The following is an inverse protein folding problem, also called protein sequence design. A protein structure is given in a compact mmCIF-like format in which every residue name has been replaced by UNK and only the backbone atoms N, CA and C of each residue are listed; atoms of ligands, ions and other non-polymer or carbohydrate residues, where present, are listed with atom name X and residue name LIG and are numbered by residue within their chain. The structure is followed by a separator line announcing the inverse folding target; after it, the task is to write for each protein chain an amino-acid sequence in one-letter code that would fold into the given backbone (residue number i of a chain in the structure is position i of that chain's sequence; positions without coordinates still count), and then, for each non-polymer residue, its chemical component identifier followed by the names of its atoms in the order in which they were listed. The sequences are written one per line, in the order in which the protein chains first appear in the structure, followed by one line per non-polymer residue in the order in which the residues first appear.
data_IF_165924802808
#
_entry.id   IF_165924802808
#
_cell.length_a   1.000
_cell.length_b   1.000
_cell.length_c   1.000
_cell.angle_alpha   90.00
_cell.angle_beta   90.00
_cell.angle_gamma   90.00
#
_symmetry.space_group_name_H-M   'P 1'
#
loop_
_entity.id
_entity.type
_entity.pdbx_description
1 polymer ?
#
# COMPACT_ATOMS: atom_id res chain seq x y z
N UNK A 1 -29.74 -21.38 47.32
CA UNK A 1 -30.82 -19.93 47.06
C UNK A 1 -29.82 -18.82 46.93
N UNK A 2 -30.42 -18.16 46.02
CA UNK A 2 -29.67 -16.72 46.11
C UNK A 2 -28.06 -16.37 46.93
N UNK A 3 -27.24 -16.11 46.23
CA UNK A 3 -26.03 -15.32 46.42
C UNK A 3 -25.92 -13.90 45.53
N UNK A 4 -26.70 -12.41 46.19
CA UNK A 4 -26.65 -11.62 45.44
C UNK A 4 -25.26 -11.17 45.67
N UNK A 5 -24.27 -10.94 44.92
CA UNK A 5 -23.61 -9.91 44.95
C UNK A 5 -23.19 -8.68 43.87
N UNK A 6 -23.39 -7.94 44.79
CA UNK A 6 -23.43 -6.30 44.82
C UNK A 6 -22.24 -5.14 43.84
N UNK A 7 -22.55 -4.56 42.53
CA UNK A 7 -21.90 -3.77 41.62
C UNK A 7 -21.52 -2.86 42.78
N UNK A 8 -19.65 -2.37 42.95
CA UNK A 8 -19.63 -1.24 43.16
C UNK A 8 -20.02 -0.31 42.28
N UNK A 9 -20.63 1.14 42.68
CA UNK A 9 -21.04 2.31 42.48
C UNK A 9 -19.54 2.83 42.12
N UNK A 10 -18.62 3.04 40.91
CA UNK A 10 -18.27 4.25 40.85
C UNK A 10 -17.78 5.60 41.19
N UNK A 11 -17.03 6.01 42.04
CA UNK A 11 -17.33 7.08 42.74
C UNK A 11 -16.49 8.56 41.28
N UNK A 12 -17.59 9.80 41.57
CA UNK A 12 -16.96 10.38 40.42
C UNK A 12 -16.09 11.54 40.69
N UNK A 13 -15.26 11.09 40.12
CA UNK A 13 -13.55 11.62 40.67
C UNK A 13 -13.68 13.06 39.82
N UNK A 14 -13.74 14.45 40.91
CA UNK A 14 -13.97 15.86 40.51
C UNK A 14 -12.26 16.32 40.36
N UNK A 15 -12.20 16.48 38.79
CA UNK A 15 -11.10 16.96 38.42
C UNK A 15 -10.60 18.51 38.91
N UNK A 16 -9.58 18.65 39.43
CA UNK A 16 -9.52 20.01 39.80
C UNK A 16 -9.45 21.13 38.28
N UNK A 17 -10.17 21.98 39.09
CA UNK A 17 -10.04 23.31 37.75
C UNK A 17 -8.93 23.84 37.49
N UNK A 18 -8.21 24.03 36.36
CA UNK A 18 -7.20 24.40 35.89
C UNK A 18 -7.74 25.82 34.98
N UNK A 19 -6.78 26.50 35.66
CA UNK A 19 -7.29 28.47 35.64
C UNK A 19 -6.43 28.78 34.48
N UNK A 20 -7.04 28.54 33.32
CA UNK A 20 -6.58 29.54 32.17
C UNK A 20 -5.87 30.60 31.96
N UNK A 21 -5.93 31.64 33.24
CA UNK A 21 -5.25 32.72 33.21
C UNK A 21 -3.42 33.13 33.53
N UNK A 22 -2.84 31.91 33.21
CA UNK A 22 -1.85 32.00 33.88
C UNK A 22 -0.48 31.08 32.55
N UNK A 23 -1.21 31.24 31.28
CA UNK A 23 -0.27 30.38 30.35
C UNK A 23 1.14 31.85 30.15
N UNK A 24 2.00 32.41 30.58
CA UNK A 24 2.99 33.18 30.63
C UNK A 24 3.51 32.68 29.13
N UNK A 25 3.06 33.65 27.71
CA UNK A 25 3.76 33.35 26.29
C UNK A 25 5.02 33.67 25.90
N UNK A 26 5.99 32.45 25.85
CA UNK A 26 7.16 32.57 25.53
C UNK A 26 7.64 32.60 24.56
N UNK A 27 8.15 33.22 23.64
CA UNK A 27 8.35 33.42 22.50
C UNK A 27 9.10 32.43 21.95
N UNK A 28 8.84 31.56 20.84
CA UNK A 28 9.29 30.88 20.19
C UNK A 28 9.57 31.46 18.91
N UNK A 29 11.04 31.72 19.05
CA UNK A 29 11.60 31.80 17.38
C UNK A 29 12.02 31.21 16.83
N UNK A 30 11.02 30.84 16.20
CA UNK A 30 11.54 29.60 14.97
C UNK A 30 12.11 30.60 13.90
N UNK A 31 13.14 30.51 13.98
CA UNK A 31 13.94 30.75 12.53
C UNK A 31 13.59 29.79 11.51
N UNK A 32 13.11 30.28 11.03
CA UNK A 32 13.07 29.14 9.75
C UNK A 32 13.85 29.44 8.66
N UNK A 33 15.32 28.83 8.13
CA UNK A 33 15.97 29.30 7.19
C UNK A 33 15.81 28.05 6.03
N UNK A 34 15.37 29.44 5.35
CA UNK A 34 15.28 28.80 3.58
C UNK A 34 16.15 28.24 3.11
N UNK A 35 16.71 27.11 2.69
CA UNK A 35 17.53 26.42 1.79
C UNK A 35 16.78 26.63 0.90
N UNK A 36 16.88 27.42 0.03
CA UNK A 36 16.66 27.78 -1.15
C UNK A 36 16.93 26.44 -1.70
N UNK A 37 16.81 25.02 -2.84
CA UNK A 37 17.47 24.52 -3.67
C UNK A 37 17.03 25.14 -5.00
N UNK A 38 17.46 26.26 -5.72
CA UNK A 38 17.24 26.00 -6.96
C UNK A 38 17.84 24.82 -7.48
N UNK A 39 16.92 23.98 -8.40
CA UNK A 39 17.46 22.69 -9.32
C UNK A 39 17.52 23.39 -10.70
N UNK A 40 18.64 23.55 -11.06
CA UNK A 40 19.10 24.57 -12.50
C UNK A 40 18.15 23.35 -13.47
N UNK A 41 16.90 23.53 -13.99
CA UNK A 41 16.40 22.80 -15.33
C UNK A 41 17.55 23.23 -16.51
N UNK A 42 18.49 22.52 -16.57
CA UNK A 42 19.33 22.96 -18.07
C UNK A 42 17.92 22.28 -19.01
N UNK A 43 17.23 23.25 -19.63
CA UNK A 43 16.43 23.23 -20.61
C UNK A 43 17.36 23.04 -21.92
N UNK A 44 17.64 21.34 -22.14
CA UNK A 44 18.45 20.94 -23.36
C UNK A 44 17.15 20.71 -24.82
N UNK A 45 16.66 22.01 -25.14
CA UNK A 45 15.85 22.09 -25.87
C UNK A 45 17.07 21.43 -27.63
N UNK A 46 16.30 20.31 -28.39
CA UNK A 46 16.84 20.58 -29.77
C UNK A 46 17.92 18.91 -29.48
N UNK A 47 16.87 17.53 -30.62
CA UNK A 47 17.27 17.53 -31.79
C UNK A 47 16.38 16.12 -31.71
N UNK A 48 14.85 16.75 -32.33
CA UNK A 48 14.09 15.49 -33.05
C UNK A 48 14.47 14.60 -33.82
N UNK A 49 15.14 13.65 -34.02
CA UNK A 49 15.46 13.01 -34.85
C UNK A 49 14.48 12.32 -35.76
N UNK A 50 13.95 13.05 -36.97
CA UNK A 50 13.04 11.98 -37.95
C UNK A 50 13.59 11.03 -38.43
N UNK A 51 13.12 9.80 -37.73
CA UNK A 51 13.77 8.36 -38.05
C UNK A 51 12.26 8.16 -39.34
N UNK A 52 12.19 8.25 -40.18
CA UNK A 52 10.90 7.76 -40.97
C UNK A 52 11.35 6.83 -41.05
N UNK A 53 10.72 5.88 -40.30
CA UNK A 53 10.36 4.25 -40.51
C UNK A 53 9.22 3.89 -41.69
N UNK A 54 9.72 3.88 -42.74
CA UNK A 54 9.12 3.31 -44.14
C UNK A 54 8.34 2.10 -43.87
N UNK A 55 7.51 2.19 -43.60
CA UNK A 55 6.12 0.96 -43.74
C UNK A 55 6.66 0.66 -45.29
N UNK A 56 7.30 -0.73 -45.55
CA UNK A 56 7.10 -1.25 -46.57
C UNK A 56 6.42 -2.76 -45.49
N UNK A 57 4.89 -2.73 -46.21
CA UNK A 57 3.73 -3.72 -46.17
C UNK A 57 4.61 -5.11 -47.07
N UNK A 58 4.71 -6.17 -47.09
CA UNK A 58 4.94 -6.90 -47.49
C UNK A 58 3.57 -7.81 -48.36
N UNK A 59 2.99 -7.40 -49.44
CA UNK A 59 2.06 -8.01 -49.99
C UNK A 59 3.15 -9.27 -50.06
N UNK A 60 2.26 -10.50 -49.50
CA UNK A 60 2.81 -11.75 -49.81
C UNK A 60 1.83 -12.08 -51.17
N UNK A 61 2.56 -12.61 -52.42
CA UNK A 61 1.97 -12.99 -53.56
C UNK A 61 1.76 -14.54 -53.41
N UNK A 62 1.38 -15.25 -52.89
CA UNK A 62 1.34 -16.71 -52.92
C UNK A 62 0.73 -17.27 -54.02
N UNK A 63 2.54 -17.49 -54.62
CA UNK A 63 2.65 -18.31 -56.03
C UNK A 63 2.75 -19.84 -55.47
N UNK A 64 1.56 -20.78 -55.53
CA UNK A 64 1.66 -21.86 -55.52
C UNK A 64 2.26 -23.00 -56.23
N UNK A 65 3.25 -23.77 -55.96
CA UNK A 65 4.44 -24.35 -56.82
C UNK A 65 4.40 -25.52 -56.28
N UNK A 66 3.56 -26.02 -57.20
CA UNK A 66 3.97 -27.90 -57.27
C UNK A 66 5.20 -28.50 -57.01
N UNK A 67 6.03 -29.27 -55.93
CA UNK A 67 6.95 -29.92 -56.71
C UNK A 67 7.52 -30.85 -55.27
N UNK A 68 7.54 -31.80 -55.41
CA UNK A 68 8.71 -32.80 -54.57
C UNK A 68 10.11 -32.62 -54.59
N UNK A 69 10.63 -31.56 -53.40
CA UNK A 69 12.13 -31.90 -53.77
C UNK A 69 12.51 -32.19 -52.34
N UNK A 70 13.36 -33.47 -52.49
CA UNK A 70 13.79 -34.33 -51.44
C UNK A 70 14.80 -33.25 -50.00
N UNK A 71 14.39 -33.83 -49.09
CA UNK A 71 15.27 -33.39 -47.76
C UNK A 71 16.27 -34.34 -47.54
N UNK A 72 17.45 -32.97 -48.19
CA UNK A 72 18.65 -33.64 -47.07
C UNK A 72 19.10 -32.69 -46.16
N UNK A 73 18.97 -33.77 -44.88
CA UNK A 73 19.33 -32.79 -43.57
C UNK A 73 20.89 -32.72 -43.31
N UNK A 74 21.42 -31.58 -42.68
CA UNK A 74 22.60 -30.99 -42.63
C UNK A 74 22.40 -30.57 -41.00
N UNK A 75 23.04 -31.42 -40.20
CA UNK A 75 23.08 -30.90 -38.80
C UNK A 75 24.20 -30.33 -38.72
N UNK A 76 23.81 -28.67 -38.30
CA UNK A 76 24.43 -27.90 -37.29
C UNK A 76 24.62 -27.44 -36.26
N UNK A 77 26.04 -28.24 -35.68
CA UNK A 77 26.81 -28.36 -34.54
C UNK A 77 26.98 -27.33 -34.02
N UNK A 78 26.28 -25.96 -33.17
CA UNK A 78 26.10 -24.93 -32.58
C UNK A 78 27.19 -24.93 -31.12
N UNK A 79 28.86 -24.60 -31.00
CA UNK A 79 29.26 -24.56 -29.62
C UNK A 79 28.63 -23.77 -29.08
N UNK A 80 28.18 -24.16 -28.16
CA UNK A 80 27.93 -23.44 -26.57
C UNK A 80 29.17 -22.82 -26.15
N UNK A 81 29.58 -21.60 -26.03
CA UNK A 81 30.88 -21.02 -25.66
C UNK A 81 29.55 -20.33 -23.68
N UNK A 82 30.52 -21.53 -22.72
CA UNK A 82 29.55 -21.68 -21.33
C UNK A 82 30.79 -20.28 -20.66
N UNK A 83 29.72 -18.60 -20.57
CA UNK A 83 30.04 -17.60 -20.28
C UNK A 83 29.63 -17.97 -18.68
N UNK A 84 30.23 -18.14 -17.54
CA UNK A 84 29.96 -18.32 -16.24
C UNK A 84 29.99 -17.01 -15.60
N UNK A 85 28.66 -16.73 -15.78
CA UNK A 85 28.22 -15.55 -15.34
C UNK A 85 28.41 -15.45 -13.54
N UNK A 86 29.57 -14.81 -13.22
CA UNK A 86 29.87 -14.42 -11.80
C UNK A 86 28.43 -13.83 -11.47
N UNK A 87 27.83 -14.51 -10.99
CA UNK A 87 26.73 -13.81 -9.81
C UNK A 87 27.31 -13.20 -8.43
N UNK A 88 27.53 -12.05 -8.56
CA UNK A 88 27.43 -11.12 -7.55
C UNK A 88 26.63 -11.50 -6.61
N UNK A 89 26.19 -12.18 -5.58
CA UNK A 89 25.41 -12.29 -4.52
C UNK A 89 25.23 -10.85 -3.55
N UNK A 90 23.97 -9.86 -4.62
CA UNK A 90 23.42 -9.11 -4.11
C UNK A 90 22.55 -10.00 -2.73
N UNK A 91 23.04 -9.86 -1.60
CA UNK A 91 22.33 -10.25 0.11
C UNK A 91 20.87 -9.25 -0.59
N UNK A 92 20.23 -10.32 -1.27
CA UNK A 92 18.63 -9.87 -0.68
C UNK A 92 18.32 -9.80 0.42
N UNK A 93 18.36 -9.01 1.30
CA UNK A 93 17.80 -8.59 2.34
C UNK A 93 16.36 -8.29 2.04
N UNK A 94 15.42 -9.33 2.96
CA UNK A 94 14.45 -9.04 3.04
C UNK A 94 13.79 -7.42 3.55
N UNK A 95 13.18 -6.81 3.13
CA UNK A 95 12.83 -5.61 3.59
C UNK A 95 12.12 -5.43 5.04
N UNK A 96 13.18 -4.43 6.08
CA UNK A 96 13.08 -4.91 7.28
C UNK A 96 11.86 -4.78 8.01
N UNK A 97 10.62 -4.30 7.55
CA UNK A 97 9.17 -4.35 7.50
C UNK A 97 8.67 -5.98 7.76
N UNK A 98 9.10 -6.29 7.13
CA UNK A 98 8.91 -8.24 7.24
C UNK A 98 9.47 -8.76 8.18
N UNK A 99 10.27 -8.63 9.16
CA UNK A 99 10.74 -9.23 9.72
C UNK A 99 10.03 -8.58 11.41
N UNK A 100 9.75 -6.91 11.43
CA UNK A 100 9.24 -6.12 12.43
C UNK A 100 7.81 -5.68 12.21
N UNK A 101 7.16 -6.14 12.63
CA UNK A 101 5.67 -5.75 12.66
C UNK A 101 4.52 -5.97 13.59
N UNK A 102 3.76 -5.21 13.94
CA UNK A 102 2.41 -5.94 14.90
C UNK A 102 1.29 -6.65 14.03
N UNK A 103 1.15 -7.75 14.57
CA UNK A 103 -0.18 -8.19 14.19
C UNK A 103 -1.51 -8.04 14.58
N UNK A 104 -2.61 -7.32 13.29
CA UNK A 104 -4.01 -7.43 13.65
C UNK A 104 -4.87 -8.73 13.25
N UNK A 105 -5.18 -9.20 14.05
CA UNK A 105 -6.06 -10.45 13.80
C UNK A 105 -7.52 -10.18 14.50
N UNK A 106 -8.34 -9.17 13.56
CA UNK A 106 -9.75 -8.64 14.11
C UNK A 106 -10.63 -9.10 13.08
N UNK A 107 -11.58 -9.72 13.34
CA UNK A 107 -12.38 -10.33 12.61
C UNK A 107 -13.79 -8.86 12.38
N UNK A 108 -13.71 -7.92 13.29
CA UNK A 108 -14.82 -6.79 13.02
C UNK A 108 -13.90 -6.05 11.73
N UNK A 109 -13.03 -6.27 11.06
CA UNK A 109 -12.20 -5.55 10.09
C UNK A 109 -12.67 -6.02 8.60
N UNK A 110 -13.00 -7.11 8.59
CA UNK A 110 -13.81 -8.10 7.58
C UNK A 110 -14.87 -7.16 6.57
N UNK A 111 -14.81 -6.95 5.24
CA UNK A 111 -15.34 -6.12 4.62
C UNK A 111 -17.41 -6.65 4.55
N UNK A 112 -17.32 -8.11 5.39
CA UNK A 112 -18.74 -8.70 5.49
C UNK A 112 -19.10 -8.09 7.04
N UNK A 113 -18.05 -7.72 7.78
CA UNK A 113 -18.65 -7.56 9.03
C UNK A 113 -19.55 -5.97 9.13
N UNK A 114 -20.28 -6.06 9.94
CA UNK A 114 -21.55 -5.35 9.95
C UNK A 114 -21.06 -3.50 10.47
N UNK A 115 -21.80 -2.75 10.61
CA UNK A 115 -21.43 -1.53 10.34
C UNK A 115 -21.37 -0.76 12.17
N UNK A 116 -20.48 -0.37 12.40
CA UNK A 116 -20.36 0.26 13.84
C UNK A 116 -19.50 1.14 13.83
N UNK A 117 -19.16 1.50 15.41
CA UNK A 117 -18.30 2.67 15.56
C UNK A 117 -17.12 2.75 16.07
N UNK A 118 -16.50 1.54 16.03
CA UNK A 118 -14.85 1.48 15.73
C UNK A 118 -14.59 2.50 15.19
N UNK A 119 -12.94 3.38 15.64
CA UNK A 119 -11.93 4.22 15.13
C UNK A 119 -10.57 3.75 15.44
N UNK A 120 -10.14 3.71 13.99
CA UNK A 120 -8.72 3.27 14.22
C UNK A 120 -7.42 4.72 14.71
N UNK A 121 -8.23 5.62 14.52
CA UNK A 121 -7.11 6.90 15.41
C UNK A 121 -6.30 6.65 16.74
N UNK A 122 -6.84 5.67 17.03
CA UNK A 122 -6.77 5.11 18.71
C UNK A 122 -5.28 3.93 18.33
N UNK A 123 -4.92 3.63 17.26
CA UNK A 123 -4.48 1.95 17.09
C UNK A 123 -3.27 2.67 16.36
N UNK A 124 -3.07 3.62 15.24
CA UNK A 124 -2.01 4.11 14.75
C UNK A 124 -1.74 5.25 14.80
N UNK A 125 -0.36 5.70 15.01
CA UNK A 125 0.39 7.11 15.14
C UNK A 125 0.36 7.93 13.65
N UNK A 126 0.42 9.27 14.10
CA UNK A 126 0.77 10.22 12.85
C UNK A 126 1.72 9.06 11.62
N UNK A 127 2.88 9.02 12.38
CA UNK A 127 3.72 8.01 11.77
C UNK A 127 3.75 6.78 11.15
N UNK A 128 4.38 6.28 10.41
CA UNK A 128 4.45 5.07 10.30
C UNK A 128 4.13 3.89 10.95
N UNK A 129 2.89 3.06 11.36
CA UNK A 129 2.85 1.75 11.85
C UNK A 129 2.68 0.45 10.61
N UNK A 130 3.42 -0.38 11.19
CA UNK A 130 3.66 -1.38 10.05
C UNK A 130 2.88 -2.51 10.93
N UNK A 131 2.15 -3.26 10.19
CA UNK A 131 1.29 -4.09 10.47
C UNK A 131 1.04 -5.34 9.41
N UNK A 132 0.97 -6.69 10.11
CA UNK A 132 0.67 -7.28 9.42
C UNK A 132 -0.70 -7.82 9.76
N UNK A 133 -1.72 -7.78 8.71
CA UNK A 133 -3.58 -8.56 8.93
C UNK A 133 -3.10 -10.19 9.10
N UNK A 134 -3.63 -11.37 10.14
CA UNK A 134 -3.86 -12.30 9.58
C UNK A 134 -5.18 -13.33 10.25
N UNK A 135 -5.18 -14.14 9.96
CA UNK A 135 -6.45 -15.13 10.49
C UNK A 135 -7.70 -14.89 9.99
N UNK A 136 -8.38 -14.93 10.85
CA UNK A 136 -9.90 -14.85 10.67
C UNK A 136 -10.23 -13.36 10.06
N UNK A 137 -9.49 -12.64 11.08
CA UNK A 137 -9.90 -11.05 10.61
C UNK A 137 -9.26 -10.94 9.55
N UNK A 138 -9.38 -11.31 7.83
CA UNK A 138 -8.47 -11.22 6.83
C UNK A 138 -7.07 -11.05 6.79
N UNK A 139 -6.47 -11.42 5.68
CA UNK A 139 -5.21 -11.56 5.69
C UNK A 139 -4.37 -10.01 4.77
N UNK A 140 -4.64 -9.17 4.29
CA UNK A 140 -4.77 -7.74 3.90
C UNK A 140 -5.66 -6.90 4.05
N UNK A 141 -5.73 -5.83 3.31
CA UNK A 141 -6.69 -4.67 2.87
C UNK A 141 -7.19 -5.39 1.97
N UNK A 142 -8.82 -4.68 1.98
CA UNK A 142 -9.58 -5.37 0.86
C UNK A 142 -9.07 -3.84 -0.47
N UNK A 143 -8.83 -4.80 -1.34
CA UNK A 143 -8.24 -4.43 -2.57
C UNK A 143 -9.44 -4.07 -3.68
N UNK A 144 -10.63 -3.77 -3.55
CA UNK A 144 -11.85 -3.43 -4.18
C UNK A 144 -12.48 -2.79 -2.81
N UNK A 145 -13.29 -1.77 -3.48
CA UNK A 145 -14.08 -0.51 -2.67
C UNK A 145 -15.39 -1.38 -2.21
N UNK A 146 -15.41 -1.74 -0.69
CA UNK A 146 -16.71 -1.86 -0.04
C UNK A 146 -18.06 -1.19 -0.06
N UNK A 147 -18.78 -1.54 0.27
CA UNK A 147 -20.09 -0.30 0.50
C UNK A 147 -19.33 0.38 1.52
N UNK A 148 -20.61 1.40 2.08
CA UNK A 148 -20.14 2.22 3.53
C UNK A 148 -20.55 1.31 4.00
N UNK A 149 -20.44 1.60 5.67
CA UNK A 149 -20.95 1.20 7.45
C UNK A 149 -20.70 0.07 7.11
N UNK A 150 -19.37 -0.78 6.56
CA UNK A 150 -18.76 -1.83 6.86
C UNK A 150 -17.90 -2.08 8.08
N UNK A 151 -17.30 -3.16 8.25
CA UNK A 151 -15.80 -3.32 9.36
C UNK A 151 -15.81 -2.72 10.28
N UNK A 152 -17.17 -2.45 11.20
CA UNK A 152 -17.69 -2.34 12.42
C UNK A 152 -17.87 -0.53 12.39
N UNK A 153 -17.67 -0.04 11.47
CA UNK A 153 -17.45 1.44 11.31
C UNK A 153 -18.47 1.99 10.22
N UNK A 154 -18.19 3.74 9.76
CA UNK A 154 -19.10 4.25 8.79
C UNK A 154 -18.32 4.51 7.79
N UNK A 155 -17.08 4.76 7.56
CA UNK A 155 -16.10 5.00 6.40
C UNK A 155 -14.98 4.31 6.19
N UNK A 156 -15.78 3.29 5.34
CA UNK A 156 -14.55 1.75 5.12
C UNK A 156 -13.58 2.46 3.81
N UNK A 157 -12.94 1.76 4.82
CA UNK A 157 -11.18 2.07 3.88
C UNK A 157 -10.73 0.61 3.26
N UNK A 158 -10.54 0.92 1.58
CA UNK A 158 -9.84 -0.40 1.02
C UNK A 158 -8.95 0.31 0.17
N UNK A 159 -7.80 -0.73 -0.16
CA UNK A 159 -6.36 0.08 -0.86
C UNK A 159 -7.10 -0.25 -1.86
N UNK A 160 -6.63 1.22 -2.59
CA UNK A 160 -6.92 1.16 -4.10
C UNK A 160 -5.65 1.15 -4.97
N UNK A 161 -5.10 0.78 -4.41
CA UNK A 161 -3.46 0.99 -5.62
C UNK A 161 -3.45 -0.64 -6.05
N UNK A 162 -2.42 -1.00 -7.06
CA UNK A 162 -2.26 -1.82 -7.06
C UNK A 162 -1.17 -2.41 -6.07
N UNK A 163 -1.40 -4.46 -5.82
CA UNK A 163 -0.06 -4.94 -4.26
C UNK A 163 1.21 -5.11 -5.54
N UNK A 164 2.20 -5.14 -4.68
CA UNK A 164 3.37 -5.56 -4.78
C UNK A 164 3.61 -6.68 -5.48
N UNK A 165 4.72 -6.86 -6.28
CA UNK A 165 5.49 -8.37 -6.64
C UNK A 165 6.00 -8.85 -5.42
N UNK A 166 6.31 -10.25 -5.31
CA UNK A 166 7.25 -10.86 -3.86
C UNK A 166 8.46 -9.76 -3.90
N UNK A 167 8.99 -9.30 -2.69
CA UNK A 167 10.51 -8.97 -2.29
C UNK A 167 10.09 -7.03 -2.51
N UNK A 168 9.20 -6.97 -3.23
CA UNK A 168 8.65 -5.11 -3.33
C UNK A 168 8.08 -4.43 -2.04
N UNK A 169 7.90 -3.33 -2.55
CA UNK A 169 7.70 -2.61 -1.65
C UNK A 169 6.81 -1.34 -2.53
N UNK A 170 5.65 -0.83 -2.09
CA UNK A 170 5.22 0.04 -3.27
C UNK A 170 4.20 1.16 -2.40
N UNK A 171 4.36 2.28 -2.73
CA UNK A 171 3.63 2.97 -2.35
C UNK A 171 2.06 3.54 -3.00
N UNK A 172 0.93 3.03 -1.99
CA UNK A 172 -0.37 3.27 -2.63
C UNK A 172 -1.38 4.22 -2.03
N UNK A 173 -2.43 3.96 -2.36
CA UNK A 173 -3.82 4.97 -1.45
C UNK A 173 -4.52 3.97 -0.86
N UNK A 174 -5.12 4.26 0.56
CA UNK A 174 -6.20 3.42 0.88
C UNK A 174 -7.36 4.31 0.85
N UNK A 175 -8.58 4.31 0.25
CA UNK A 175 -9.48 5.19 -0.13
C UNK A 175 -11.00 4.66 1.04
N UNK A 176 -11.51 5.51 1.67
CA UNK A 176 -12.11 5.48 2.46
C UNK A 176 -13.88 5.60 1.78
N UNK A 177 -14.83 4.99 1.63
CA UNK A 177 -16.07 4.75 0.96
C UNK A 177 -16.86 5.13 2.26
N UNK A 178 -17.64 6.74 1.71
CA UNK A 178 -18.58 6.63 2.63
C UNK A 178 -19.77 7.77 1.95
N UNK A 179 -21.20 6.83 2.33
CA UNK A 179 -22.75 7.21 1.28
C UNK A 179 -22.01 7.05 -0.12
N UNK A 180 -21.74 7.51 -1.07
CA UNK A 180 -22.39 7.22 -2.32
C UNK A 180 -20.60 7.56 -2.91
N UNK A 181 -19.98 8.23 -1.91
CA UNK A 181 -18.25 8.62 -2.52
C UNK A 181 -17.77 7.32 -1.96
N UNK A 182 -16.46 6.48 -3.32
CA UNK A 182 -15.95 5.51 -3.08
C UNK A 182 -14.38 6.07 -2.29
N UNK A 183 -14.52 7.41 -2.34
CA UNK A 183 -13.10 7.70 -1.93
C UNK A 183 -13.12 9.43 -1.19
N UNK A 184 -13.89 9.28 -0.38
CA UNK A 184 -14.77 10.47 0.43
C UNK A 184 -13.34 11.06 1.25
N UNK A 185 -12.83 10.35 1.76
CA UNK A 185 -11.21 10.47 1.95
C UNK A 185 -9.86 9.36 1.46
N UNK A 186 -8.66 9.72 1.92
CA UNK A 186 -7.64 9.11 1.77
C UNK A 186 -6.18 8.79 2.62
N UNK A 187 -5.89 8.11 2.19
CA UNK A 187 -4.65 8.09 3.24
C UNK A 187 -3.68 7.52 2.12
N UNK A 188 -1.79 7.99 1.97
CA UNK A 188 -0.95 7.44 1.31
C UNK A 188 -0.44 6.94 1.83
N UNK A 189 -0.10 5.49 1.82
CA UNK A 189 0.28 4.21 2.61
C UNK A 189 0.97 3.65 1.81
N UNK A 190 2.44 2.51 2.54
CA UNK A 190 3.46 1.77 2.17
C UNK A 190 2.71 0.40 2.03
N UNK A 191 2.73 -0.69 1.47
CA UNK A 191 3.08 -2.07 1.11
C UNK A 191 4.21 -2.59 0.95
N UNK A 192 4.06 -4.05 1.80
CA UNK A 192 5.51 -4.86 1.70
C UNK A 192 4.80 -6.26 1.09
N UNK A 193 5.21 -6.85 0.00
CA UNK A 193 5.08 -8.14 -0.27
C UNK A 193 6.29 -8.69 0.33
N UNK A 194 6.09 -9.58 1.45
CA UNK A 194 6.81 -10.64 2.17
C UNK A 194 6.88 -11.88 1.72
N UNK A 195 6.73 -12.16 0.39
CA UNK A 195 6.18 -13.44 -0.39
C UNK A 195 5.12 -14.03 0.18
N UNK A 196 4.99 -14.47 1.41
CA UNK A 196 3.76 -14.98 1.98
C UNK A 196 2.75 -14.12 2.23
N UNK A 197 2.91 -13.26 3.33
CA UNK A 197 2.45 -11.81 3.34
C UNK A 197 2.59 -10.62 3.04
N UNK A 198 1.75 -9.72 3.21
CA UNK A 198 1.76 -8.39 3.27
C UNK A 198 1.80 -7.49 4.55
N UNK A 199 2.81 -6.69 4.61
CA UNK A 199 3.08 -5.73 5.76
C UNK A 199 3.02 -4.77 5.19
N UNK A 200 2.20 -3.80 6.12
CA UNK A 200 1.40 -2.37 5.67
C UNK A 200 1.91 -1.30 6.50
N UNK A 201 2.43 -0.01 6.17
CA UNK A 201 2.76 0.93 6.95
C UNK A 201 1.49 2.08 6.87
N UNK A 202 0.71 1.45 7.61
CA UNK A 202 -0.11 2.37 8.24
C UNK A 202 0.33 3.66 9.00
N UNK A 203 -1.13 4.56 8.62
CA UNK A 203 -0.88 5.62 9.53
C UNK A 203 -2.43 6.00 9.70
N UNK A 204 -2.55 7.41 10.96
CA UNK A 204 -3.56 7.69 11.33
C UNK A 204 -4.63 7.80 10.46
N UNK A 205 -6.17 7.17 10.85
CA UNK A 205 -7.08 7.76 9.46
C UNK A 205 -7.52 9.26 9.81
N UNK A 206 -8.10 9.89 8.73
CA UNK A 206 -8.00 11.63 8.68
C UNK A 206 -9.41 11.83 9.53
N UNK A 207 -10.24 10.98 10.14
CA UNK A 207 -11.23 10.70 10.87
C UNK A 207 -11.73 9.83 11.94
N UNK A 208 -12.21 9.98 12.93
CA UNK A 208 -12.66 9.07 13.78
C UNK A 208 -13.41 7.25 13.03
N UNK A 209 -14.57 7.83 12.50
CA UNK A 209 -15.49 6.93 11.97
C UNK A 209 -14.81 6.17 10.88
N UNK A 210 -13.59 6.05 10.84
CA UNK A 210 -13.22 5.86 9.49
C UNK A 210 -11.87 4.31 9.81
N UNK A 211 -12.05 3.32 9.38
CA UNK A 211 -11.23 2.02 9.83
C UNK A 211 -10.08 1.55 8.46
N UNK A 212 -9.37 1.10 8.38
CA UNK A 212 -9.08 -0.11 7.70
C UNK A 212 -9.75 -1.90 7.52
N UNK A 213 -10.12 -1.64 6.53
CA UNK A 213 -10.95 -2.92 5.95
C UNK A 213 -10.48 -3.97 5.83
N UNK A 214 -10.35 -5.42 5.84
CA UNK A 214 -9.69 -6.54 5.36
C UNK A 214 -10.49 -7.05 4.62
N UNK A 215 -9.85 -8.21 3.97
CA UNK A 215 -10.48 -9.14 3.14
C UNK A 215 -9.75 -10.61 3.07
#
# INVERSE_FOLDING_TARGET
MSYSNAIPKLASSRHPNINLNNVTSVPVNIAVTARSKICIVVAVTGVVVLIAASFIVPVSLALTHTGPFATTSLSRTTATTRTTATTTRTTNSEPSECSSYTIINDVTRLTTAAAGSQCDRTLFSLNTTWVRFNGAGGTKLATSAPASNQCDTQGTGWYSGSLPASGVSNNGTVCYVWRSNNCNWSNTIQVTNCGSFYVWGLIIPPSCNLRYCTA
#
